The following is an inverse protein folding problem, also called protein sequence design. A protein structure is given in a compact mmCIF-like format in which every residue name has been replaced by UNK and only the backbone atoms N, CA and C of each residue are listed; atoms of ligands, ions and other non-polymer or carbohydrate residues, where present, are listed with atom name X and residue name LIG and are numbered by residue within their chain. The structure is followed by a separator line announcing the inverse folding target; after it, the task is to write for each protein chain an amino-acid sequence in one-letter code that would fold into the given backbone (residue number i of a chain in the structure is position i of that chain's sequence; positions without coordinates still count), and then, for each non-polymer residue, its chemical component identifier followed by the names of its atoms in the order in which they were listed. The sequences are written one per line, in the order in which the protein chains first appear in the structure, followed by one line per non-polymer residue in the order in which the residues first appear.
data_IF_463069509972
#
_entry.id   IF_463069509972
#
_cell.length_a   1.000
_cell.length_b   1.000
_cell.length_c   1.000
_cell.angle_alpha   90.00
_cell.angle_beta   90.00
_cell.angle_gamma   90.00
#
_symmetry.space_group_name_H-M   'P 1'
#
loop_
_entity.id
_entity.type
_entity.pdbx_description
1 polymer ?
#
# COMPACT_ATOMS: atom_id res chain seq x y z
N UNK A 1 14.43 15.01 -5.94
CA UNK A 1 13.87 13.94 -5.47
C UNK A 1 12.78 14.09 -4.82
N UNK A 2 11.22 14.41 -5.40
CA UNK A 2 9.74 14.56 -5.02
C UNK A 2 8.88 13.43 -5.10
N UNK A 3 8.88 12.71 -6.14
CA UNK A 3 7.97 11.71 -6.67
C UNK A 3 8.57 10.38 -6.69
N UNK A 4 9.64 10.29 -6.13
CA UNK A 4 10.30 8.56 -6.28
C UNK A 4 9.93 7.50 -5.34
N UNK A 5 9.14 7.98 -4.44
CA UNK A 5 8.12 7.30 -3.56
C UNK A 5 7.32 6.55 -4.13
N UNK A 6 6.63 7.96 -4.47
CA UNK A 6 5.35 7.56 -5.37
C UNK A 6 4.82 6.71 -6.61
N UNK A 7 6.23 6.79 -7.78
CA UNK A 7 6.50 6.34 -8.54
C UNK A 7 6.60 4.75 -8.45
N UNK A 8 7.62 4.71 -7.40
CA UNK A 8 7.79 3.19 -6.44
C UNK A 8 6.14 2.55 -6.06
N UNK A 9 5.65 3.03 -5.61
CA UNK A 9 4.38 2.48 -5.14
C UNK A 9 3.31 2.35 -6.27
N UNK A 10 3.24 3.26 -7.15
CA UNK A 10 2.27 3.54 -8.16
C UNK A 10 3.21 2.14 -9.31
N UNK A 11 4.47 1.39 -9.12
CA UNK A 11 4.93 0.66 -10.15
C UNK A 11 4.42 -0.46 -9.26
N UNK A 12 4.17 -1.34 -8.14
CA UNK A 12 4.19 -2.23 -7.20
C UNK A 12 3.15 -2.55 -7.37
N UNK A 13 1.74 -1.57 -7.21
CA UNK A 13 0.50 -1.41 -7.73
C UNK A 13 -0.13 -2.16 -9.18
N UNK A 14 1.07 -1.25 -10.21
CA UNK A 14 -0.08 -1.48 -11.34
C UNK A 14 0.54 -2.93 -11.10
N UNK A 15 1.49 -3.86 -11.10
CA UNK A 15 2.34 -5.37 -11.27
C UNK A 15 1.18 -6.12 -10.67
N UNK A 16 0.91 -5.64 -9.40
CA UNK A 16 0.43 -6.51 -8.20
C UNK A 16 -0.80 -6.67 -8.07
N UNK A 17 -1.47 -5.76 -8.45
CA UNK A 17 -2.99 -5.95 -8.22
C UNK A 17 -3.48 -5.13 -9.78
N UNK A 18 -3.56 -4.06 -10.26
CA UNK A 18 -4.23 -3.59 -11.28
C UNK A 18 -4.12 -4.01 -12.50
N UNK A 19 -3.11 -4.74 -12.91
CA UNK A 19 -3.00 -6.03 -14.50
C UNK A 19 -3.19 -6.99 -14.27
N UNK A 20 -3.64 -7.11 -13.13
CA UNK A 20 -3.75 -8.66 -12.94
C UNK A 20 -5.66 -8.65 -12.01
N UNK A 21 -6.09 -7.62 -12.39
CA UNK A 21 -7.34 -7.63 -11.29
C UNK A 21 -8.16 -6.86 -12.88
N UNK A 22 -9.44 -7.63 -13.12
CA UNK A 22 -10.22 -6.80 -14.02
C UNK A 22 -11.18 -6.79 -12.65
N UNK A 23 -11.57 -5.28 -12.50
CA UNK A 23 -12.77 -4.92 -11.58
C UNK A 23 -14.12 -4.56 -12.25
N UNK A 24 -15.39 -5.13 -11.82
CA UNK A 24 -15.89 -5.49 -12.70
C UNK A 24 -16.83 -4.26 -12.60
N UNK A 25 -17.11 -3.37 -11.45
CA UNK A 25 -17.61 -1.90 -11.26
C UNK A 25 -16.16 -0.72 -10.49
N UNK A 26 -16.70 0.33 -10.40
CA UNK A 26 -16.02 1.40 -9.79
C UNK A 26 -15.49 1.01 -7.90
N UNK A 27 -17.52 0.24 -7.47
CA UNK A 27 -17.04 -0.36 -6.46
C UNK A 27 -16.42 -0.92 -5.76
N UNK A 28 -16.20 -2.16 -6.71
CA UNK A 28 -14.87 -3.45 -6.34
C UNK A 28 -13.86 -3.04 -6.80
N UNK A 29 -13.37 -1.87 -7.54
CA UNK A 29 -12.17 -1.70 -7.85
C UNK A 29 -11.80 -0.55 -6.96
N UNK A 30 -12.96 0.13 -5.87
CA UNK A 30 -12.49 1.05 -4.50
C UNK A 30 -12.20 0.15 -3.66
N UNK A 31 -12.64 -1.18 -3.92
CA UNK A 31 -12.69 -2.06 -2.44
C UNK A 31 -11.62 -2.18 -2.88
N UNK A 32 -11.30 -2.93 -3.49
CA UNK A 32 -9.35 -3.77 -3.91
C UNK A 32 -8.59 -2.96 -3.78
N UNK A 33 -8.69 -1.80 -4.13
CA UNK A 33 -7.67 -0.98 -4.15
C UNK A 33 -7.49 -0.46 -2.37
N UNK A 34 -8.59 -0.36 -1.93
CA UNK A 34 -8.09 0.12 -0.29
C UNK A 34 -7.61 -1.17 0.35
N UNK A 35 -8.22 -2.45 0.05
CA UNK A 35 -7.48 -3.58 0.43
C UNK A 35 -6.13 -3.93 0.22
N UNK A 36 -5.62 -3.08 -1.04
CA UNK A 36 -3.76 -3.47 -1.31
C UNK A 36 -3.98 -2.03 -0.59
N UNK A 37 -3.79 -1.37 -0.39
CA UNK A 37 -3.15 0.10 0.02
C UNK A 37 -3.00 -0.20 1.77
N UNK A 38 -4.29 -1.24 2.24
CA UNK A 38 -3.81 -1.31 3.72
C UNK A 38 -2.71 -2.39 4.00
N UNK A 39 -2.70 -3.91 2.99
CA UNK A 39 -1.98 -4.65 2.85
C UNK A 39 -0.28 -3.65 2.75
N UNK A 40 -0.27 -2.79 1.86
CA UNK A 40 0.93 -2.31 1.72
C UNK A 40 1.35 -0.96 2.70
N UNK A 41 0.30 -0.46 3.75
CA UNK A 41 0.77 -0.19 4.41
C UNK A 41 1.29 -0.61 5.89
N UNK A 42 0.52 -1.96 5.98
CA UNK A 42 0.85 -1.97 7.45
C UNK A 42 1.13 -3.44 7.55
N UNK A 43 1.06 -4.30 6.24
CA UNK A 43 1.68 -5.98 6.47
C UNK A 43 2.84 -6.21 5.57
N UNK A 44 3.10 -5.19 4.74
CA UNK A 44 3.95 -5.51 3.64
C UNK A 44 5.65 -4.79 4.03
N UNK A 45 6.52 -5.52 4.29
CA UNK A 45 7.81 -5.48 4.85
C UNK A 45 8.37 -4.37 3.60
N UNK A 46 9.67 -3.43 3.38
CA UNK A 46 10.32 -3.35 2.60
C UNK A 46 11.54 -2.80 3.08
N UNK A 47 12.25 -3.22 2.53
CA UNK A 47 13.63 -3.36 1.76
C UNK A 47 14.86 -2.11 2.41
N UNK A 48 13.85 -0.88 1.89
CA UNK A 48 14.19 0.29 1.86
C UNK A 48 13.94 1.12 3.11
N UNK A 49 13.32 0.81 3.38
CA UNK A 49 13.40 0.94 5.22
C UNK A 49 13.29 -0.03 6.63
N UNK A 50 14.32 -0.95 6.32
CA UNK A 50 14.71 -1.58 6.91
C UNK A 50 14.00 -2.73 7.34
N UNK A 51 13.40 -3.57 6.09
CA UNK A 51 12.37 -4.45 6.56
C UNK A 51 11.09 -4.11 7.43
N UNK A 52 10.76 -2.65 7.65
CA UNK A 52 9.52 -2.19 8.19
C UNK A 52 8.21 -2.01 7.38
N UNK A 53 7.07 -2.06 7.96
CA UNK A 53 5.95 -1.56 7.29
C UNK A 53 6.49 0.10 7.31
N UNK A 54 5.86 0.47 6.41
CA UNK A 54 5.53 2.16 5.81
C UNK A 54 4.52 2.82 6.71
N UNK A 55 3.40 2.15 7.13
CA UNK A 55 2.71 2.32 8.46
C UNK A 55 3.97 2.61 9.74
N UNK A 56 4.65 1.75 10.28
CA UNK A 56 5.49 2.12 11.04
C UNK A 56 6.88 2.69 11.24
N UNK A 57 7.33 2.91 10.11
CA UNK A 57 7.88 3.63 9.75
C UNK A 57 7.83 5.28 9.43
N UNK A 58 6.92 5.61 8.97
CA UNK A 58 6.39 7.32 8.16
C UNK A 58 5.09 7.44 9.60
N UNK A 59 4.36 6.63 9.58
CA UNK A 59 2.94 7.32 10.52
C UNK A 59 3.01 6.15 12.02
N UNK A 60 3.63 6.16 12.55
CA UNK A 60 3.61 5.40 13.90
C UNK A 60 2.60 5.63 14.52
N UNK A 61 1.77 7.16 14.60
CA UNK A 61 0.75 7.06 15.53
C UNK A 61 -0.07 6.26 15.00
N UNK A 62 -0.81 6.22 13.19
CA UNK A 62 -1.70 5.14 12.77
C UNK A 62 -1.76 3.80 13.38
N UNK A 63 -0.47 3.39 13.99
CA UNK A 63 -0.33 2.12 14.67
C UNK A 63 -0.86 1.73 15.59
N UNK A 64 -1.80 2.90 16.58
CA UNK A 64 -2.13 2.75 18.13
C UNK A 64 -3.54 2.38 17.28
N UNK A 65 -4.30 3.16 16.59
CA UNK A 65 -5.82 2.63 15.93
C UNK A 65 -5.79 1.60 15.58
N UNK A 66 -4.79 0.61 14.56
CA UNK A 66 -4.54 -0.35 13.76
C UNK A 66 -4.89 -1.53 14.93
N UNK A 67 -3.78 -1.52 15.74
CA UNK A 67 -4.33 -2.87 16.98
C UNK A 67 -5.31 -2.78 18.05
N UNK A 68 -5.95 -1.98 18.20
CA UNK A 68 -7.13 -1.86 19.06
C UNK A 68 -8.38 -2.47 18.05
#
# INVERSE_FOLDING_TARGET
ADNIMIERWFRSFKYEEAYLTQYANIREARAAIKSYVHTYNFERCHSAINDQTPASYYYPALLIDHAA
#
